data_IF_429916003353
#
_entry.id   IF_429916003353
#
_cell.length_a   1.000
_cell.length_b   1.000
_cell.length_c   1.000
_cell.angle_alpha   90.00
_cell.angle_beta   90.00
_cell.angle_gamma   90.00
#
_symmetry.space_group_name_H-M   'P 1'
#
loop_
_entity.id
_entity.type
_entity.pdbx_description
1 polymer ?
#
# COMPACT_ATOMS: atom_id res chain seq x y z
N UNK A 1 -44.13 -28.36 51.26
CA UNK A 1 -43.45 -27.90 51.09
C UNK A 1 -42.88 -27.68 49.98
N UNK A 2 -43.07 -26.50 48.93
CA UNK A 2 -42.32 -26.37 47.58
C UNK A 2 -41.71 -25.12 47.24
N UNK A 3 -40.38 -25.43 47.59
CA UNK A 3 -39.05 -24.50 47.40
C UNK A 3 -38.98 -23.45 45.96
N UNK A 4 -39.45 -22.26 46.62
CA UNK A 4 -39.62 -21.31 44.97
C UNK A 4 -38.25 -20.68 45.09
N UNK A 5 -37.28 -20.64 45.54
CA UNK A 5 -35.79 -20.27 45.82
C UNK A 5 -35.45 -20.52 44.33
N UNK A 6 -35.54 -20.91 43.38
CA UNK A 6 -34.47 -21.38 41.86
C UNK A 6 -35.05 -20.71 40.71
N UNK A 7 -36.07 -19.50 40.89
CA UNK A 7 -37.10 -19.07 39.50
C UNK A 7 -35.74 -17.80 39.66
N UNK A 8 -34.86 -16.98 40.96
CA UNK A 8 -34.48 -15.82 40.65
C UNK A 8 -33.25 -15.32 40.22
N UNK A 9 -32.67 -16.24 39.92
CA UNK A 9 -31.19 -15.93 39.64
C UNK A 9 -30.78 -16.37 38.37
N UNK A 10 -31.71 -16.70 37.24
CA UNK A 10 -31.21 -16.44 36.19
C UNK A 10 -31.46 -15.21 35.21
N UNK A 11 -32.16 -14.41 35.98
CA UNK A 11 -32.69 -13.10 35.47
C UNK A 11 -31.55 -11.98 35.46
N UNK A 12 -30.23 -12.16 36.43
CA UNK A 12 -29.61 -11.38 36.71
C UNK A 12 -28.51 -11.43 36.01
N UNK A 13 -28.25 -12.82 35.79
CA UNK A 13 -27.24 -13.02 34.43
C UNK A 13 -26.94 -13.02 33.06
N UNK A 14 -28.43 -12.54 32.45
CA UNK A 14 -28.80 -12.21 31.15
C UNK A 14 -28.81 -10.95 30.79
N UNK A 15 -27.91 -9.99 31.66
CA UNK A 15 -28.15 -8.35 31.32
C UNK A 15 -26.55 -7.75 31.39
N UNK A 16 -25.88 -9.19 31.73
CA UNK A 16 -24.22 -8.59 31.08
C UNK A 16 -23.99 -9.07 29.98
N UNK A 17 -24.41 -9.68 28.73
CA UNK A 17 -23.85 -10.17 27.81
C UNK A 17 -23.84 -9.02 26.73
N UNK A 18 -23.22 -8.04 25.47
CA UNK A 18 -23.08 -7.89 24.75
C UNK A 18 -23.81 -6.20 24.93
N UNK A 19 -22.30 -5.72 25.27
CA UNK A 19 -21.79 -4.13 24.76
C UNK A 19 -20.03 -5.14 24.38
N UNK A 20 -20.57 -5.56 23.41
CA UNK A 20 -19.13 -5.39 23.16
C UNK A 20 -19.21 -4.53 21.99
N UNK A 21 -18.99 -3.41 22.68
CA UNK A 21 -17.87 -2.42 21.69
C UNK A 21 -16.98 -2.81 20.55
N UNK A 22 -17.24 -3.56 19.53
CA UNK A 22 -16.22 -3.43 18.73
C UNK A 22 -15.93 -2.51 18.36
N UNK A 23 -14.93 -1.39 18.86
CA UNK A 23 -14.26 -0.48 18.21
C UNK A 23 -14.20 -0.62 16.96
N UNK A 24 -14.66 0.04 16.23
CA UNK A 24 -14.83 -0.14 15.15
C UNK A 24 -13.16 0.81 14.59
N UNK A 25 -12.00 -0.15 14.30
CA UNK A 25 -11.00 0.67 14.26
C UNK A 25 -10.97 1.59 13.15
N UNK A 26 -10.90 2.85 13.64
CA UNK A 26 -11.48 3.97 12.03
C UNK A 26 -10.23 3.80 11.43
N UNK A 27 -10.62 4.05 10.34
CA UNK A 27 -9.95 3.56 8.98
C UNK A 27 -8.55 5.14 8.98
N UNK A 28 -7.40 4.59 8.72
CA UNK A 28 -6.18 5.35 9.07
C UNK A 28 -6.39 6.88 8.31
N UNK A 29 -6.06 7.93 8.73
CA UNK A 29 -6.21 9.12 7.98
C UNK A 29 -5.01 10.01 8.18
N UNK A 30 -5.07 11.15 7.84
CA UNK A 30 -4.49 12.01 7.25
C UNK A 30 -4.00 12.99 9.30
N UNK A 31 -4.64 12.73 9.76
CA UNK A 31 -4.82 13.72 11.02
C UNK A 31 -3.70 14.23 11.83
N UNK A 32 -3.13 12.95 12.03
CA UNK A 32 -1.35 12.67 12.58
C UNK A 32 -0.27 13.04 11.43
N UNK A 33 -0.48 13.71 10.14
CA UNK A 33 0.42 13.71 9.26
C UNK A 33 0.90 12.51 8.30
N UNK A 34 0.13 11.37 8.64
CA UNK A 34 0.28 10.72 7.89
C UNK A 34 -0.26 10.43 6.38
N UNK A 35 -0.32 9.70 5.56
CA UNK A 35 -0.93 9.25 4.26
C UNK A 35 -1.20 8.00 3.94
N UNK A 36 -1.86 7.38 4.75
CA UNK A 36 -2.06 6.00 4.05
C UNK A 36 -2.68 5.44 2.93
N UNK A 37 -3.05 6.12 2.31
CA UNK A 37 -3.68 6.02 0.80
C UNK A 37 -2.80 6.80 -0.26
N UNK A 38 -3.53 6.22 -1.19
CA UNK A 38 -3.09 7.45 -2.43
C UNK A 38 -4.00 8.59 -2.64
N UNK A 39 -5.43 8.59 -2.19
CA UNK A 39 -6.08 9.70 -2.09
C UNK A 39 -6.24 10.39 -0.60
N UNK A 40 -4.99 10.26 0.20
CA UNK A 40 -5.06 10.33 1.70
C UNK A 40 -5.73 9.91 2.56
N UNK A 41 -7.17 9.24 2.08
CA UNK A 41 -8.01 8.72 2.73
C UNK A 41 -8.80 7.58 1.88
N UNK A 42 -9.41 6.78 2.87
CA UNK A 42 -10.37 6.00 2.10
C UNK A 42 -11.61 6.40 1.36
N UNK A 43 -12.00 7.60 1.78
CA UNK A 43 -12.87 8.20 1.18
C UNK A 43 -13.07 9.16 -0.10
N UNK A 44 -11.26 9.15 -0.36
CA UNK A 44 -10.45 10.37 -0.89
C UNK A 44 -10.52 11.72 -0.99
N UNK A 45 -10.80 12.17 0.10
CA UNK A 45 -10.69 13.83 0.02
C UNK A 45 -9.98 14.34 -0.09
N UNK A 46 -8.61 13.90 -0.40
CA UNK A 46 -7.42 14.64 -0.98
C UNK A 46 -6.78 15.73 0.78
N UNK A 47 -7.21 15.41 1.55
CA UNK A 47 -6.79 16.66 2.63
C UNK A 47 -6.11 16.13 3.75
N UNK A 48 -5.52 17.39 3.98
CA UNK A 48 -4.91 17.01 5.54
C UNK A 48 -5.43 18.39 6.33
N UNK A 49 -5.55 17.71 7.70
CA UNK A 49 -6.11 18.57 8.68
C UNK A 49 -4.82 19.45 9.34
N UNK A 50 -3.67 19.32 9.18
CA UNK A 50 -2.31 19.99 9.25
C UNK A 50 -2.45 21.68 8.78
N UNK A 51 -1.67 22.12 9.73
CA UNK A 51 -1.47 23.57 9.48
C UNK A 51 -0.51 24.66 9.88
N UNK A 52 0.69 23.44 10.59
CA UNK A 52 2.25 24.13 10.70
C UNK A 52 2.45 25.11 9.69
N UNK A 53 2.23 24.41 8.09
CA UNK A 53 2.32 25.20 6.77
C UNK A 53 1.05 26.17 6.41
N UNK A 54 1.13 27.35 6.33
CA UNK A 54 -0.54 28.00 6.25
C UNK A 54 0.03 29.20 5.35
N UNK A 55 -0.59 30.07 5.08
CA UNK A 55 -0.75 31.45 4.06
C UNK A 55 0.05 32.10 4.52
N UNK A 56 0.59 32.13 6.13
CA UNK A 56 1.23 33.28 6.45
C UNK A 56 2.33 33.24 6.48
N UNK A 57 3.33 31.69 6.37
CA UNK A 57 4.40 31.43 6.54
C UNK A 57 5.02 30.40 4.66
N UNK A 58 4.01 30.12 4.32
CA UNK A 58 4.23 29.09 3.40
C UNK A 58 5.79 30.17 2.05
N UNK A 59 5.71 31.10 1.83
CA UNK A 59 7.42 31.56 1.68
C UNK A 59 8.34 31.30 2.27
N UNK A 60 8.54 30.78 3.57
CA UNK A 60 9.58 30.56 4.60
C UNK A 60 9.86 28.91 4.50
N UNK A 61 8.86 28.11 3.01
CA UNK A 61 9.30 26.91 3.06
C UNK A 61 10.81 26.24 2.22
N UNK A 62 11.81 25.25 2.47
CA UNK A 62 13.27 25.28 2.07
C UNK A 62 12.76 23.52 2.06
N UNK A 63 13.94 23.19 1.06
CA UNK A 63 14.01 21.97 0.63
C UNK A 63 14.87 21.26 1.61
N UNK A 64 13.94 19.98 2.51
CA UNK A 64 14.62 19.88 3.72
C UNK A 64 15.15 18.27 2.78
N UNK A 65 15.22 17.64 1.88
CA UNK A 65 15.62 16.51 1.55
C UNK A 65 15.14 16.31 -0.32
N UNK A 66 16.08 15.52 -1.05
CA UNK A 66 15.72 14.68 -2.11
C UNK A 66 16.06 13.47 -2.62
N UNK A 67 15.83 12.99 -3.19
CA UNK A 67 15.90 11.16 -3.81
C UNK A 67 15.29 11.29 -5.45
N UNK A 68 17.15 10.73 -6.06
CA UNK A 68 16.95 11.13 -7.50
C UNK A 68 16.22 9.36 -7.62
N UNK A 69 15.21 9.54 -8.53
CA UNK A 69 14.95 8.07 -8.89
C UNK A 69 15.41 7.55 -10.60
N UNK A 70 16.49 8.64 -11.05
CA UNK A 70 16.89 8.55 -12.46
C UNK A 70 18.09 7.19 -13.05
N UNK A 71 18.05 6.51 -11.77
CA UNK A 71 19.31 5.27 -11.68
C UNK A 71 18.05 4.26 -11.55
N UNK A 72 16.69 4.13 -11.59
CA UNK A 72 16.06 3.39 -11.30
C UNK A 72 15.04 2.75 -12.40
N UNK A 73 16.04 2.40 -13.50
CA UNK A 73 15.50 1.84 -14.72
C UNK A 73 16.74 2.02 -16.11
N UNK A 74 16.40 2.25 -17.06
CA UNK A 74 17.84 2.18 -18.45
C UNK A 74 17.44 3.41 -18.80
N UNK A 75 16.74 4.55 -17.93
CA UNK A 75 16.80 6.00 -18.58
C UNK A 75 15.73 6.71 -17.65
N UNK A 76 16.30 7.94 -17.23
CA UNK A 76 15.43 8.97 -16.68
C UNK A 76 14.02 8.94 -17.06
N UNK A 77 13.20 8.77 -15.99
CA UNK A 77 11.85 8.70 -16.52
C UNK A 77 10.76 10.54 -16.78
N UNK A 78 10.60 10.95 -17.13
CA UNK A 78 10.66 11.86 -17.72
C UNK A 78 8.60 12.98 -17.12
N UNK A 79 7.96 11.27 -16.50
CA UNK A 79 6.72 11.71 -15.83
C UNK A 79 6.74 11.08 -14.75
N UNK A 80 6.59 11.47 -13.70
CA UNK A 80 6.73 10.93 -12.68
C UNK A 80 4.85 11.81 -12.25
N UNK A 81 4.26 10.16 -11.92
CA UNK A 81 2.72 10.38 -11.84
C UNK A 81 2.32 9.80 -10.52
N UNK A 82 3.08 9.56 -9.46
CA UNK A 82 2.91 8.46 -8.20
C UNK A 82 2.91 9.33 -6.97
N UNK A 83 1.82 9.51 -6.59
CA UNK A 83 1.96 9.95 -4.79
C UNK A 83 2.01 8.85 -3.94
N UNK A 84 3.59 9.27 -3.49
CA UNK A 84 3.72 8.38 -2.34
C UNK A 84 2.31 8.62 -1.60
N UNK A 85 2.82 7.15 -0.24
CA UNK A 85 2.10 6.67 0.80
C UNK A 85 3.27 6.90 2.10
N UNK A 86 2.80 7.83 3.03
CA UNK A 86 3.42 7.38 4.34
C UNK A 86 2.70 7.08 5.51
N UNK A 87 3.10 6.18 5.82
CA UNK A 87 2.68 5.11 7.61
C UNK A 87 4.18 5.28 8.12
N UNK A 88 3.84 5.40 9.39
CA UNK A 88 4.51 5.33 10.34
C UNK A 88 5.99 6.23 10.38
N UNK A 89 6.07 7.56 9.95
CA UNK A 89 6.94 8.24 9.41
C UNK A 89 7.82 7.56 7.91
N UNK A 90 7.00 6.34 7.55
CA UNK A 90 8.27 6.15 6.11
C UNK A 90 7.25 5.95 5.02
N UNK A 91 8.16 7.05 3.90
CA UNK A 91 7.40 6.71 2.48
C UNK A 91 7.67 5.93 1.68
N UNK A 92 6.72 5.13 0.95
CA UNK A 92 6.27 4.57 -0.08
C UNK A 92 6.40 4.95 -1.50
N UNK A 93 6.83 4.48 -2.10
CA UNK A 93 6.49 4.92 -3.49
C UNK A 93 6.71 3.98 -4.58
N UNK A 94 6.21 4.57 -5.86
CA UNK A 94 7.27 3.64 -7.15
C UNK A 94 7.67 4.90 -7.60
N UNK A 95 8.94 4.05 -7.98
CA UNK A 95 10.47 5.27 -8.45
C UNK A 95 10.96 4.39 -9.86
N UNK A 96 11.02 5.55 -11.00
CA UNK A 96 11.88 5.45 -12.11
C UNK A 96 11.22 4.25 -13.38
N UNK A 97 11.88 4.89 -13.93
CA UNK A 97 11.27 3.69 -15.75
C UNK A 97 11.09 2.06 -15.30
N UNK A 98 11.66 1.81 -14.41
CA UNK A 98 11.44 0.02 -14.46
C UNK A 98 10.14 0.03 -13.09
N UNK A 99 9.95 0.89 -12.26
CA UNK A 99 8.81 1.12 -11.58
C UNK A 99 8.98 0.26 -10.50
N UNK A 100 10.68 0.51 -10.02
CA UNK A 100 10.79 -0.04 -8.89
C UNK A 100 9.86 0.74 -7.32
N UNK A 101 9.87 -0.52 -6.57
CA UNK A 101 9.30 0.14 -5.26
C UNK A 101 10.01 0.32 -4.24
N UNK A 102 10.11 1.49 -3.91
CA UNK A 102 11.01 2.02 -2.98
C UNK A 102 10.33 2.41 -1.18
N UNK A 103 10.80 1.60 -0.09
CA UNK A 103 10.93 2.96 0.96
C UNK A 103 11.65 3.68 1.31
N UNK A 104 11.43 4.94 1.95
CA UNK A 104 12.59 5.60 2.55
C UNK A 104 11.97 6.08 4.07
N UNK A 105 13.05 6.65 5.09
CA UNK A 105 12.56 7.71 5.81
C UNK A 105 11.90 9.03 5.61
N UNK A 106 10.80 9.27 6.04
CA UNK A 106 10.61 10.53 5.59
C UNK A 106 11.07 11.67 6.12
N UNK A 107 11.62 11.84 7.20
CA UNK A 107 12.52 12.60 7.65
C UNK A 107 13.61 13.17 6.83
N UNK A 108 14.56 12.18 6.49
CA UNK A 108 15.76 12.24 6.16
C UNK A 108 15.96 11.78 4.71
N UNK A 109 14.85 11.08 3.99
CA UNK A 109 14.89 10.48 2.69
C UNK A 109 15.90 9.77 2.54
N UNK A 110 16.52 8.98 3.85
CA UNK A 110 17.38 7.58 3.61
C UNK A 110 16.63 6.36 2.63
N UNK A 111 17.15 6.01 1.88
CA UNK A 111 16.35 4.51 1.30
C UNK A 111 16.69 3.55 2.43
N UNK A 112 15.56 3.07 2.51
CA UNK A 112 15.69 1.86 3.82
C UNK A 112 15.58 0.43 2.74
N UNK A 113 14.81 0.72 1.57
CA UNK A 113 15.08 -0.72 0.65
C UNK A 113 14.33 -0.20 -0.40
N UNK A 114 14.46 -1.15 -1.51
CA UNK A 114 13.99 -1.29 -3.14
C UNK A 114 13.59 -2.85 -3.24
N UNK A 115 12.90 -2.22 -3.91
CA UNK A 115 12.38 -3.91 -4.74
C UNK A 115 12.37 -3.61 -6.28
N UNK A 116 12.83 -4.16 -7.50
CA UNK A 116 12.45 -4.11 -8.71
C UNK A 116 12.45 -5.57 -9.09
N UNK A 117 12.16 -5.77 -10.22
CA UNK A 117 12.00 -7.02 -11.34
C UNK A 117 12.89 -6.17 -12.79
N UNK A 118 13.15 -7.66 -13.39
CA UNK A 118 13.99 -7.37 -14.54
C UNK A 118 12.88 -8.56 -15.55
N UNK A 119 11.78 -7.63 -15.79
CA UNK A 119 10.98 -8.52 -16.90
C UNK A 119 11.42 -8.67 -18.24
N UNK A 120 12.40 -8.55 -18.62
CA UNK A 120 12.70 -8.40 -20.01
C UNK A 120 11.73 -7.87 -20.99
N UNK A 121 11.07 -8.75 -21.67
CA UNK A 121 10.40 -8.03 -23.30
C UNK A 121 9.31 -7.79 -22.20
N UNK A 122 8.62 -9.09 -21.84
CA UNK A 122 7.23 -8.73 -20.88
C UNK A 122 7.10 -7.63 -20.58
N UNK A 123 7.86 -6.54 -20.05
CA UNK A 123 7.86 -5.15 -19.38
C UNK A 123 7.91 -4.40 -20.86
N UNK A 124 8.80 -4.61 -21.78
CA UNK A 124 8.93 -4.09 -22.73
C UNK A 124 7.86 -3.80 -23.60
N UNK A 125 6.98 -4.55 -23.87
CA UNK A 125 5.89 -4.41 -24.74
C UNK A 125 4.63 -3.83 -24.01
N UNK A 126 4.42 -3.90 -22.72
CA UNK A 126 3.44 -3.62 -21.56
C UNK A 126 3.33 -1.97 -22.23
N UNK A 127 1.66 -1.35 -22.60
CA UNK A 127 1.66 -0.21 -23.02
C UNK A 127 1.75 0.76 -22.29
N UNK A 128 1.84 0.22 -20.52
CA UNK A 128 1.95 1.39 -19.47
C UNK A 128 3.16 1.34 -19.12
N UNK A 129 4.23 2.03 -19.44
CA UNK A 129 5.89 1.99 -18.99
C UNK A 129 5.65 2.84 -17.66
N UNK A 130 7.19 3.16 -17.07
CA UNK A 130 7.33 4.23 -16.16
C UNK A 130 6.98 3.83 -14.78
N UNK A 131 6.82 4.70 -13.85
CA UNK A 131 6.74 4.36 -12.66
C UNK A 131 5.36 3.96 -12.16
N UNK A 132 4.28 4.95 -12.56
CA UNK A 132 2.68 4.06 -12.44
C UNK A 132 2.01 5.42 -11.52
N UNK A 133 1.55 5.03 -10.94
CA UNK A 133 0.51 5.91 -10.20
C UNK A 133 0.94 5.54 -8.72
N UNK A 134 1.81 4.56 -8.03
CA UNK A 134 2.11 4.04 -6.65
C UNK A 134 2.36 2.76 -6.33
N UNK A 135 1.42 2.57 -4.98
CA UNK A 135 1.59 1.49 -4.46
C UNK A 135 0.37 1.35 -3.31
N UNK A 136 0.08 0.62 -2.60
CA UNK A 136 -0.89 0.59 -1.57
C UNK A 136 -0.35 -0.09 -0.28
N UNK A 137 -0.70 0.04 0.59
CA UNK A 137 -0.30 -0.40 2.04
C UNK A 137 -1.71 -1.42 2.74
N UNK A 138 -1.08 -2.39 3.17
CA UNK A 138 -2.45 -3.14 4.04
C UNK A 138 -1.42 -4.01 5.54
N UNK A 139 -2.16 -3.90 6.44
CA UNK A 139 -2.13 -4.20 7.64
C UNK A 139 -2.94 -5.22 8.50
N UNK A 140 -2.62 -6.49 9.06
CA UNK A 140 -3.64 -6.76 9.90
C UNK A 140 -3.73 -6.76 11.10
N UNK A 141 -3.04 -5.48 11.79
CA UNK A 141 -2.81 -4.76 13.10
C UNK A 141 -2.10 -6.10 14.05
N UNK A 142 -1.58 -6.54 13.41
CA UNK A 142 -0.58 -7.63 14.56
C UNK A 142 0.61 -7.96 14.06
N UNK A 143 1.40 -7.26 13.39
CA UNK A 143 2.56 -7.30 13.00
C UNK A 143 2.64 -7.67 10.87
N UNK A 144 1.55 -8.17 10.43
CA UNK A 144 1.85 -8.06 9.51
C UNK A 144 1.55 -7.03 8.38
N UNK A 145 2.49 -6.65 8.19
CA UNK A 145 2.79 -4.71 7.19
C UNK A 145 3.04 -5.02 5.76
N UNK A 146 2.39 -5.12 5.07
CA UNK A 146 2.33 -5.43 3.41
C UNK A 146 2.55 -3.82 2.30
N UNK A 147 3.38 -4.17 1.36
CA UNK A 147 3.26 -3.07 0.57
C UNK A 147 2.71 -3.96 -0.81
N UNK A 148 1.60 -3.20 -1.92
CA UNK A 148 1.28 -4.26 -2.86
C UNK A 148 1.87 -2.96 -3.91
N UNK A 149 2.29 -3.48 -5.41
CA UNK A 149 2.87 -2.61 -6.58
C UNK A 149 2.33 -3.56 -7.66
N UNK A 150 1.66 -3.02 -8.66
CA UNK A 150 2.04 -3.75 -10.10
C UNK A 150 3.17 -3.58 -11.04
N UNK A 151 3.74 -4.59 -11.47
CA UNK A 151 5.32 -4.21 -12.04
C UNK A 151 4.50 -3.82 -13.42
N UNK A 152 5.70 -3.22 -14.42
CA UNK A 152 5.16 -2.60 -15.90
C UNK A 152 4.88 -4.07 -16.08
N UNK A 153 5.17 -5.42 -16.04
CA UNK A 153 4.84 -6.29 -16.69
C UNK A 153 3.70 -6.94 -16.06
N UNK A 154 2.85 -6.35 -15.35
CA UNK A 154 1.31 -6.29 -14.89
C UNK A 154 1.89 -7.60 -13.56
N UNK A 155 2.57 -8.26 -13.18
CA UNK A 155 2.44 -8.98 -11.73
C UNK A 155 2.24 -7.77 -10.41
N UNK A 156 1.50 -8.34 -10.48
CA UNK A 156 1.31 -7.78 -8.59
C UNK A 156 1.88 -8.14 -7.54
N UNK A 157 2.41 -7.91 -7.22
CA UNK A 157 3.65 -7.98 -5.82
C UNK A 157 3.33 -7.47 -4.39
N UNK A 158 3.51 -8.53 -3.81
CA UNK A 158 3.58 -8.37 -1.89
C UNK A 158 4.81 -8.52 -1.27
N UNK A 159 5.40 -7.37 -0.57
CA UNK A 159 6.25 -7.05 0.12
C UNK A 159 6.19 -6.92 1.31
N UNK A 160 7.35 -7.46 2.80
CA UNK A 160 7.03 -7.00 3.57
C UNK A 160 7.18 -5.37 4.08
N UNK A 161 6.62 -4.92 4.67
CA UNK A 161 6.28 -3.46 4.27
C UNK A 161 8.38 -2.80 4.72
N UNK A 162 8.64 -3.34 6.17
CA UNK A 162 10.16 -2.96 6.85
C UNK A 162 11.12 -3.49 5.90
N UNK A 163 11.05 -4.32 5.24
CA UNK A 163 12.27 -5.18 4.70
C UNK A 163 12.34 -5.29 3.00
N UNK A 164 11.30 -5.02 2.69
CA UNK A 164 11.19 -4.77 1.01
C UNK A 164 10.79 -6.30 0.30
N UNK A 165 10.92 -7.50 1.31
CA UNK A 165 11.35 -9.16 0.85
C UNK A 165 9.83 -9.46 0.60
N UNK A 166 9.58 -10.39 -0.41
CA UNK A 166 8.59 -10.47 -1.05
C UNK A 166 7.88 -11.59 0.29
N UNK A 167 6.54 -11.36 0.12
CA UNK A 167 5.87 -12.34 0.98
C UNK A 167 5.15 -13.85 0.41
N UNK A 168 6.13 -15.08 0.79
CA UNK A 168 6.20 -16.24 0.16
C UNK A 168 4.31 -16.54 0.32
N UNK A 169 3.78 -16.40 1.22
CA UNK A 169 2.81 -16.85 0.79
C UNK A 169 1.67 -16.43 0.37
N UNK A 170 1.91 -14.94 -0.61
CA UNK A 170 0.88 -14.54 -0.71
C UNK A 170 1.40 -15.10 -2.67
N UNK A 171 0.01 -14.97 -3.83
CA UNK A 171 0.14 -15.51 -4.62
C UNK A 171 -0.38 -16.95 -5.12
N UNK A 172 0.18 -17.34 -6.11
CA UNK A 172 -0.28 -18.54 -6.28
C UNK A 172 0.81 -19.89 -6.14
N UNK A 173 2.26 -18.95 -6.55
CA UNK A 173 3.51 -20.05 -6.69
C UNK A 173 4.34 -19.78 -5.20
N UNK A 174 3.84 -19.25 -4.45
CA UNK A 174 4.56 -19.63 -3.25
C UNK A 174 6.14 -18.55 -3.34
N UNK A 175 5.60 -17.54 -4.35
CA UNK A 175 7.30 -16.31 -4.32
C UNK A 175 6.75 -14.86 -4.07
N UNK A 176 5.62 -14.47 -3.58
CA UNK A 176 5.21 -13.45 -3.17
C UNK A 176 4.13 -12.37 -4.62
N UNK A 177 3.93 -13.25 -5.93
CA UNK A 177 4.07 -12.67 -6.83
C UNK A 177 2.60 -13.48 -7.20
N UNK A 178 1.38 -12.49 -7.86
CA UNK A 178 0.47 -13.13 -8.28
C UNK A 178 -0.01 -12.42 -10.06
N UNK A 179 0.72 -13.39 -11.17
CA UNK A 179 0.96 -12.78 -12.18
C UNK A 179 -0.94 -12.56 -12.87
N UNK A 180 -0.85 -11.18 -13.28
CA UNK A 180 -2.33 -10.70 -13.76
C UNK A 180 -2.85 -10.70 -14.54
N UNK A 181 -1.37 -11.53 -15.87
CA UNK A 181 -2.35 -11.74 -17.16
C UNK A 181 -2.71 -13.30 -17.06
N UNK A 182 -2.47 -14.20 -15.91
CA UNK A 182 -3.07 -15.38 -16.16
C UNK A 182 -4.43 -15.36 -15.80
N UNK A 183 -5.23 -16.04 -16.75
CA UNK A 183 -6.71 -15.71 -16.87
C UNK A 183 -7.12 -14.58 -17.85
N UNK A 184 -6.35 -13.67 -18.32
CA UNK A 184 -7.22 -12.84 -19.39
C UNK A 184 -6.92 -13.47 -20.59
N UNK A 185 -7.85 -13.14 -21.61
CA UNK A 185 -8.32 -14.44 -22.17
C UNK A 185 -8.38 -13.14 -23.91
N UNK A 186 -7.84 -13.43 -25.07
CA UNK A 186 -8.69 -12.85 -26.33
C UNK A 186 -9.39 -13.61 -27.17
N UNK A 187 -11.02 -13.58 -26.85
CA UNK A 187 -11.74 -13.90 -27.75
C UNK A 187 -12.68 -14.78 -26.61
N UNK A 188 -13.20 -15.92 -27.11
CA UNK A 188 -13.90 -17.22 -26.62
C UNK A 188 -12.83 -18.00 -25.67
N UNK A 189 -12.43 -17.42 -24.67
CA UNK A 189 -10.95 -17.82 -23.24
C UNK A 189 -9.84 -18.06 -24.06
N UNK A 190 -9.01 -17.47 -25.10
CA UNK A 190 -8.09 -18.18 -25.57
C UNK A 190 -7.19 -17.62 -24.59
N UNK A 191 -6.32 -17.83 -23.58
CA UNK A 191 -5.00 -17.20 -22.44
C UNK A 191 -4.66 -16.38 -23.75
N UNK A 192 -4.39 -15.33 -23.12
CA UNK A 192 -2.92 -14.18 -23.66
C UNK A 192 -1.90 -14.91 -23.74
N UNK A 193 -0.66 -14.52 -24.34
CA UNK A 193 0.72 -14.74 -24.59
C UNK A 193 1.04 -14.35 -23.33
N UNK A 194 1.33 -14.31 -22.44
CA UNK A 194 2.15 -13.96 -20.63
C UNK A 194 3.09 -12.78 -20.74
N UNK A 195 4.14 -12.89 -22.20
CA UNK A 195 4.64 -12.06 -22.52
C UNK A 195 4.24 -11.30 -23.62
N UNK A 196 4.30 -11.21 -24.57
CA UNK A 196 3.77 -10.26 -25.55
C UNK A 196 2.07 -9.61 -25.11
N UNK A 197 1.54 -10.34 -24.34
CA UNK A 197 -0.07 -10.12 -24.03
C UNK A 197 -0.96 -10.17 -25.80
#
# INVERSE_FOLDING_TARGET
MVNITKTTLALILLAASLVSSGARAEAPDTSNGEWPYYTGDIKGSRYSPLDQINADNFEDLELAWSFSTKNLGTRSEYKLEVTPIMIDGVLYATAGTRRTAIALDGKTGELMWLHSMREGLRAGLAPRQLSGRGLSYWSDGKGDDRIFYVTTGYKLVALNAHTGVPINSFGTDGNGILDLKIGAVQGNEVQIDLVTG
#
